data_IF_912195229145
#
_entry.id   IF_912195229145
#
_cell.length_a   1.000
_cell.length_b   1.000
_cell.length_c   1.000
_cell.angle_alpha   90.00
_cell.angle_beta   90.00
_cell.angle_gamma   90.00
#
_symmetry.space_group_name_H-M   'P 1'
#
loop_
_entity.id
_entity.type
_entity.pdbx_description
1 polymer ?
#
# COMPACT_ATOMS: atom_id res chain seq x y z
N UNK A 1 15.08 -45.73 -56.65
CA UNK A 1 14.69 -44.51 -56.56
C UNK A 1 14.26 -43.77 -55.22
N UNK A 2 14.72 -42.70 -55.09
CA UNK A 2 14.41 -41.63 -54.04
C UNK A 2 12.79 -41.56 -53.73
N UNK A 3 12.21 -41.59 -52.41
CA UNK A 3 10.44 -41.46 -52.88
C UNK A 3 10.52 -39.90 -53.14
N UNK A 4 9.67 -39.56 -53.76
CA UNK A 4 9.01 -38.35 -53.89
C UNK A 4 8.13 -37.46 -52.33
N UNK A 5 8.30 -36.05 -52.57
CA UNK A 5 7.53 -35.61 -51.61
C UNK A 5 6.35 -35.93 -51.30
N UNK A 6 5.55 -36.04 -52.21
CA UNK A 6 4.06 -36.35 -52.25
C UNK A 6 4.09 -38.12 -51.41
N UNK A 7 5.05 -39.08 -51.58
CA UNK A 7 4.98 -40.05 -51.36
C UNK A 7 5.82 -40.19 -49.41
N UNK A 8 6.39 -39.51 -49.19
CA UNK A 8 7.10 -39.10 -47.95
C UNK A 8 5.87 -38.18 -46.88
N UNK A 9 4.87 -37.65 -47.61
CA UNK A 9 3.63 -36.95 -47.06
C UNK A 9 2.80 -38.36 -46.45
N UNK A 10 2.69 -39.31 -47.57
CA UNK A 10 1.59 -40.17 -47.43
C UNK A 10 2.07 -41.05 -46.32
N UNK A 11 3.47 -41.26 -46.51
CA UNK A 11 4.16 -42.02 -45.71
C UNK A 11 3.91 -41.54 -44.23
N UNK A 12 3.90 -39.99 -44.19
CA UNK A 12 4.34 -39.37 -42.60
C UNK A 12 2.25 -40.11 -42.21
N UNK A 13 1.57 -39.58 -43.11
CA UNK A 13 0.41 -39.55 -42.87
C UNK A 13 0.05 -41.22 -42.05
N UNK A 14 0.11 -42.49 -42.89
CA UNK A 14 -0.04 -43.54 -42.62
C UNK A 14 0.88 -43.60 -41.30
N UNK A 15 2.29 -42.95 -40.95
CA UNK A 15 2.56 -43.58 -39.44
C UNK A 15 2.21 -42.83 -38.46
N UNK A 16 1.15 -41.63 -38.54
CA UNK A 16 0.34 -41.20 -37.69
C UNK A 16 -1.09 -41.56 -37.50
N UNK A 17 -1.59 -42.67 -38.25
CA UNK A 17 -3.14 -43.40 -38.41
C UNK A 17 -2.86 -44.53 -37.47
N UNK A 18 -1.10 -45.34 -37.52
CA UNK A 18 -0.77 -46.49 -36.88
C UNK A 18 -1.25 -46.62 -35.56
N UNK A 19 -1.64 -47.09 -35.10
CA UNK A 19 -1.77 -47.23 -33.45
C UNK A 19 -0.72 -47.39 -32.45
N UNK A 20 -0.31 -47.22 -31.53
CA UNK A 20 0.58 -47.61 -30.28
C UNK A 20 0.55 -48.69 -29.96
N UNK A 21 1.05 -49.87 -29.92
CA UNK A 21 0.34 -50.89 -29.26
C UNK A 21 1.67 -51.37 -28.49
N UNK A 22 1.71 -52.01 -26.91
CA UNK A 22 2.07 -52.08 -26.09
C UNK A 22 2.82 -53.27 -26.34
N UNK A 23 4.50 -53.59 -26.57
CA UNK A 23 5.22 -54.08 -26.51
C UNK A 23 6.07 -54.56 -27.84
N UNK A 24 5.31 -53.50 -29.21
CA UNK A 24 6.36 -53.79 -30.23
C UNK A 24 6.16 -52.09 -30.85
N UNK A 25 7.48 -52.11 -31.11
CA UNK A 25 7.74 -50.16 -31.72
C UNK A 25 6.71 -48.98 -31.19
N UNK A 26 7.40 -48.10 -30.18
CA UNK A 26 6.63 -46.56 -29.88
C UNK A 26 6.73 -46.41 -31.32
N UNK A 27 5.57 -46.38 -31.74
CA UNK A 27 4.70 -45.68 -32.90
C UNK A 27 5.60 -43.92 -32.93
N UNK A 28 5.30 -43.58 -31.48
CA UNK A 28 5.55 -41.81 -30.97
C UNK A 28 7.31 -41.67 -31.54
N UNK A 29 8.36 -42.67 -30.72
CA UNK A 29 9.75 -42.61 -31.17
C UNK A 29 10.12 -42.99 -32.66
N UNK A 30 9.18 -43.54 -32.99
CA UNK A 30 9.83 -44.14 -34.72
C UNK A 30 8.96 -42.83 -35.30
N UNK A 31 7.84 -42.17 -35.35
CA UNK A 31 7.96 -41.08 -35.52
C UNK A 31 8.46 -40.35 -35.75
N UNK A 32 9.12 -39.95 -34.56
CA UNK A 32 10.21 -39.03 -34.19
C UNK A 32 11.17 -38.92 -34.98
N UNK A 33 12.04 -40.43 -34.91
CA UNK A 33 12.94 -40.43 -35.91
C UNK A 33 12.75 -39.93 -37.07
N UNK A 34 11.74 -40.37 -37.84
CA UNK A 34 11.31 -40.03 -39.64
C UNK A 34 11.48 -38.58 -39.36
N UNK A 35 11.18 -38.13 -38.48
CA UNK A 35 11.08 -36.20 -38.59
C UNK A 35 12.62 -35.92 -38.36
N UNK A 36 13.17 -36.56 -37.46
CA UNK A 36 14.77 -36.15 -37.54
C UNK A 36 15.51 -36.37 -38.66
N UNK A 37 15.09 -37.49 -39.19
CA UNK A 37 15.83 -38.04 -40.56
C UNK A 37 15.43 -37.57 -41.78
N UNK A 38 14.06 -36.98 -41.78
CA UNK A 38 13.85 -37.00 -43.07
C UNK A 38 13.26 -35.15 -43.43
N UNK A 39 13.05 -34.48 -42.11
CA UNK A 39 12.60 -33.37 -42.27
C UNK A 39 14.37 -32.05 -41.76
N UNK A 40 15.07 -32.68 -40.93
CA UNK A 40 16.50 -32.38 -40.14
C UNK A 40 17.44 -33.01 -40.84
N UNK A 41 16.92 -33.75 -41.42
CA UNK A 41 18.68 -34.19 -42.45
C UNK A 41 19.73 -34.70 -41.30
N UNK A 42 18.96 -35.22 -40.36
CA UNK A 42 20.42 -35.98 -39.14
C UNK A 42 20.05 -37.44 -39.98
N UNK A 43 21.53 -37.88 -39.31
CA UNK A 43 22.14 -39.65 -39.83
C UNK A 43 21.26 -40.19 -38.50
N UNK A 44 21.22 -41.65 -38.86
CA UNK A 44 20.64 -42.28 -37.67
C UNK A 44 20.88 -42.25 -36.32
N UNK A 45 22.12 -42.60 -36.37
CA UNK A 45 22.43 -42.66 -34.82
C UNK A 45 22.69 -41.00 -34.17
N UNK A 46 22.99 -40.14 -34.77
CA UNK A 46 22.94 -38.78 -34.40
C UNK A 46 20.87 -38.57 -34.14
N UNK A 47 20.37 -39.07 -34.87
CA UNK A 47 18.91 -38.84 -34.37
C UNK A 47 18.44 -39.67 -33.54
N UNK A 48 18.70 -41.04 -33.09
CA UNK A 48 18.44 -41.58 -32.05
C UNK A 48 19.01 -41.14 -30.97
N UNK A 49 20.60 -40.60 -30.58
CA UNK A 49 21.13 -39.71 -30.09
C UNK A 49 20.78 -38.35 -29.64
N UNK A 50 19.59 -37.44 -30.42
CA UNK A 50 19.19 -36.60 -30.30
C UNK A 50 18.52 -36.23 -29.04
N UNK A 51 18.91 -35.06 -28.56
CA UNK A 51 18.76 -34.46 -26.92
C UNK A 51 18.12 -33.12 -26.99
N UNK A 52 16.95 -33.14 -26.40
CA UNK A 52 16.36 -31.66 -26.76
C UNK A 52 16.73 -30.84 -25.62
N UNK A 53 17.94 -31.11 -24.63
CA UNK A 53 18.58 -30.09 -23.85
C UNK A 53 19.85 -29.65 -24.25
N UNK A 54 20.31 -30.36 -25.00
CA UNK A 54 21.56 -29.69 -25.84
C UNK A 54 21.44 -28.58 -26.82
N UNK A 55 20.72 -27.75 -26.35
CA UNK A 55 20.24 -26.55 -27.37
C UNK A 55 20.78 -25.62 -26.43
N UNK A 56 21.57 -24.94 -27.57
CA UNK A 56 22.18 -23.65 -27.29
C UNK A 56 21.64 -22.87 -27.29
N UNK A 57 22.23 -21.31 -26.47
CA UNK A 57 21.85 -20.09 -26.23
C UNK A 57 21.49 -19.32 -28.07
N UNK A 58 22.17 -19.67 -28.82
CA UNK A 58 21.39 -19.48 -30.41
C UNK A 58 20.99 -20.15 -30.94
N UNK A 59 20.00 -21.16 -30.10
CA UNK A 59 18.42 -21.81 -30.66
C UNK A 59 19.28 -23.27 -31.42
N UNK A 60 20.43 -23.37 -31.51
CA UNK A 60 21.14 -24.44 -32.56
C UNK A 60 21.20 -25.63 -31.22
N UNK A 61 21.11 -27.11 -31.83
CA UNK A 61 21.51 -28.03 -31.35
C UNK A 61 22.19 -28.89 -31.62
N UNK A 62 23.75 -29.31 -30.21
CA UNK A 62 24.80 -29.45 -30.09
C UNK A 62 25.11 -31.09 -30.28
N UNK A 63 25.30 -32.24 -31.02
CA UNK A 63 24.88 -33.22 -31.68
C UNK A 63 26.23 -33.84 -31.78
N UNK A 64 26.67 -35.29 -30.94
CA UNK A 64 27.52 -35.70 -31.62
C UNK A 64 28.02 -36.82 -32.91
N UNK A 65 28.63 -36.28 -33.76
CA UNK A 65 29.15 -37.02 -35.04
C UNK A 65 30.41 -38.24 -34.99
N UNK A 66 30.79 -38.47 -35.50
CA UNK A 66 31.82 -39.92 -35.96
C UNK A 66 33.04 -39.60 -35.57
N UNK A 67 33.68 -40.26 -34.42
CA UNK A 67 34.87 -39.31 -34.05
C UNK A 67 34.90 -38.39 -32.70
N UNK A 68 33.40 -38.47 -32.03
CA UNK A 68 32.63 -37.75 -30.82
C UNK A 68 32.99 -35.90 -31.49
N UNK A 69 33.73 -35.51 -32.77
CA UNK A 69 33.24 -34.44 -32.71
C UNK A 69 32.03 -33.56 -32.64
N UNK A 70 31.95 -32.47 -31.65
CA UNK A 70 30.41 -31.65 -31.73
C UNK A 70 29.82 -30.92 -33.16
N UNK A 71 29.02 -30.99 -33.94
CA UNK A 71 28.86 -30.56 -34.90
C UNK A 71 27.28 -29.66 -34.54
N UNK A 72 27.21 -28.42 -34.30
CA UNK A 72 25.61 -27.62 -34.23
C UNK A 72 24.92 -28.07 -35.40
N UNK A 73 23.33 -28.30 -35.20
CA UNK A 73 22.18 -28.70 -36.63
C UNK A 73 20.88 -27.56 -35.90
N UNK A 74 20.48 -26.91 -36.98
CA UNK A 74 19.14 -26.73 -36.62
C UNK A 74 18.27 -27.50 -37.35
N UNK A 75 17.03 -27.30 -36.08
CA UNK A 75 16.19 -28.38 -36.52
C UNK A 75 14.97 -27.19 -36.35
N UNK A 76 14.02 -27.56 -37.64
CA UNK A 76 12.38 -26.93 -37.29
C UNK A 76 11.85 -26.90 -36.29
N UNK A 77 11.12 -25.57 -35.86
CA UNK A 77 10.32 -25.61 -34.57
C UNK A 77 9.16 -26.19 -34.74
N UNK A 78 8.91 -26.74 -35.56
CA UNK A 78 7.61 -27.98 -35.92
C UNK A 78 7.68 -29.24 -35.33
N UNK A 79 9.00 -29.51 -36.12
CA UNK A 79 9.87 -30.81 -35.24
C UNK A 79 10.04 -31.12 -33.83
N UNK A 80 10.31 -29.89 -33.14
CA UNK A 80 10.54 -30.35 -31.83
C UNK A 80 9.33 -29.81 -31.06
N UNK A 81 8.59 -29.36 -31.92
CA UNK A 81 7.30 -29.04 -30.79
C UNK A 81 6.25 -30.63 -30.85
N UNK A 82 6.49 -31.66 -32.54
CA UNK A 82 6.34 -32.77 -32.21
C UNK A 82 6.92 -33.81 -31.26
N UNK A 83 8.62 -33.82 -31.28
CA UNK A 83 9.50 -34.48 -30.21
C UNK A 83 8.77 -34.30 -28.92
N UNK A 84 8.61 -33.06 -28.53
CA UNK A 84 7.81 -32.28 -26.93
C UNK A 84 6.54 -33.54 -27.26
N UNK A 85 5.99 -33.67 -27.91
CA UNK A 85 4.39 -34.47 -27.54
C UNK A 85 4.65 -35.56 -27.65
N UNK A 86 5.44 -35.99 -28.20
CA UNK A 86 5.63 -37.39 -28.19
C UNK A 86 6.74 -37.82 -26.94
N UNK A 87 7.36 -36.88 -25.85
CA UNK A 87 7.96 -37.05 -24.57
C UNK A 87 8.75 -38.08 -25.58
N UNK A 88 10.05 -37.35 -26.96
CA UNK A 88 11.42 -37.98 -27.17
C UNK A 88 12.19 -37.73 -25.73
N UNK A 89 13.02 -39.02 -25.84
CA UNK A 89 14.18 -38.56 -25.02
C UNK A 89 15.11 -39.64 -26.04
N UNK A 90 16.55 -39.61 -25.56
CA UNK A 90 17.67 -39.87 -26.46
C UNK A 90 17.52 -41.44 -26.34
N UNK A 91 17.92 -42.48 -27.00
CA UNK A 91 18.42 -43.49 -26.80
C UNK A 91 16.65 -44.62 -26.64
N UNK A 92 15.70 -44.01 -26.78
CA UNK A 92 14.42 -44.71 -27.09
C UNK A 92 14.63 -46.00 -27.89
N UNK A 93 15.47 -46.20 -28.41
CA UNK A 93 15.07 -47.12 -29.64
C UNK A 93 16.38 -47.31 -30.10
N UNK A 94 16.69 -48.53 -30.95
CA UNK A 94 18.35 -48.71 -31.77
C UNK A 94 17.83 -48.72 -33.11
N UNK A 95 18.75 -48.40 -34.12
CA UNK A 95 18.56 -48.17 -35.99
C UNK A 95 18.14 -49.43 -36.22
N UNK A 96 18.26 -50.61 -35.90
CA UNK A 96 17.55 -52.10 -36.11
C UNK A 96 15.72 -51.88 -36.53
N UNK A 97 15.43 -51.61 -34.96
CA UNK A 97 14.20 -51.36 -34.95
C UNK A 97 13.90 -50.11 -35.52
N UNK A 98 14.44 -48.97 -36.28
CA UNK A 98 13.98 -48.32 -36.88
C UNK A 98 13.57 -48.62 -38.17
N UNK A 99 15.21 -49.37 -38.69
CA UNK A 99 14.75 -50.02 -40.13
C UNK A 99 13.71 -51.06 -40.19
N UNK A 100 13.51 -51.53 -39.25
CA UNK A 100 12.18 -52.72 -39.34
C UNK A 100 10.74 -51.63 -39.49
N UNK A 101 11.04 -50.84 -38.67
CA UNK A 101 9.48 -49.69 -38.85
C UNK A 101 9.29 -48.97 -40.07
N UNK A 102 10.25 -48.95 -40.59
CA UNK A 102 10.53 -48.10 -42.18
C UNK A 102 10.23 -49.34 -43.13
N UNK A 103 10.74 -50.47 -43.00
CA UNK A 103 10.20 -51.38 -43.84
C UNK A 103 8.81 -51.88 -43.52
N UNK A 104 8.28 -51.96 -42.29
CA UNK A 104 6.80 -52.17 -42.22
C UNK A 104 6.07 -51.46 -42.56
N UNK A 105 6.30 -49.91 -42.63
CA UNK A 105 5.25 -48.81 -43.04
C UNK A 105 5.32 -48.80 -44.85
N UNK A 106 6.67 -49.43 -45.38
CA UNK A 106 6.61 -49.18 -46.47
C UNK A 106 5.69 -49.91 -47.63
N UNK A 107 5.75 -51.69 -46.37
CA UNK A 107 4.57 -52.75 -47.46
C UNK A 107 3.10 -52.38 -46.90
N UNK A 108 2.88 -51.39 -45.39
CA UNK A 108 1.91 -50.83 -45.96
C UNK A 108 1.13 -49.91 -46.75
N UNK A 109 1.92 -49.36 -46.76
CA UNK A 109 1.88 -48.55 -48.34
C UNK A 109 1.60 -48.68 -49.63
N UNK A 110 2.05 -50.06 -49.84
CA UNK A 110 2.27 -50.65 -50.74
C UNK A 110 3.38 -49.90 -52.05
N UNK A 111 3.82 -49.52 -51.72
CA UNK A 111 5.47 -48.99 -52.13
C UNK A 111 5.92 -49.40 -53.11
N UNK A 112 6.20 -49.37 -54.18
CA UNK A 112 6.77 -49.83 -55.56
C UNK A 112 8.31 -50.21 -54.79
N UNK A 113 8.79 -51.57 -55.32
CA UNK A 113 9.77 -52.38 -54.66
C UNK A 113 11.29 -51.45 -54.83
N UNK A 114 10.83 -50.65 -56.39
CA UNK A 114 12.49 -49.62 -56.30
C UNK A 114 12.28 -48.43 -55.91
N UNK A 115 11.62 -48.29 -54.36
CA UNK A 115 11.72 -47.02 -53.76
C UNK A 115 12.25 -47.54 -52.76
N UNK A 116 13.65 -47.02 -52.34
CA UNK A 116 13.91 -47.54 -51.50
C UNK A 116 13.30 -46.34 -50.17
N UNK A 117 13.38 -47.33 -49.02
CA UNK A 117 12.78 -46.27 -47.53
C UNK A 117 13.76 -47.01 -46.12
N UNK A 118 14.38 -45.76 -46.80
CA UNK A 118 15.68 -46.12 -44.85
C UNK A 118 16.25 -44.81 -44.37
N UNK A 119 16.60 -44.95 -43.39
CA UNK A 119 16.97 -44.05 -42.84
C UNK A 119 18.40 -42.26 -43.56
N UNK A 120 19.00 -43.64 -43.97
CA UNK A 120 20.14 -42.91 -45.17
C UNK A 120 18.91 -42.33 -46.43
N UNK A 121 18.24 -43.01 -46.92
CA UNK A 121 16.91 -42.84 -48.00
C UNK A 121 16.23 -41.34 -47.56
N UNK A 122 15.79 -41.16 -46.35
CA UNK A 122 14.85 -40.10 -45.66
C UNK A 122 16.28 -38.65 -45.84
N UNK A 123 17.05 -39.10 -45.30
CA UNK A 123 18.46 -38.00 -45.95
C UNK A 123 18.78 -37.40 -46.92
N UNK A 124 18.98 -38.51 -47.75
CA UNK A 124 18.94 -38.16 -49.05
C UNK A 124 18.08 -37.56 -49.63
N UNK A 125 16.70 -37.98 -49.39
CA UNK A 125 15.50 -36.85 -49.61
C UNK A 125 15.62 -35.94 -49.81
N UNK A 126 15.82 -35.61 -48.05
CA UNK A 126 16.20 -33.94 -47.13
C UNK A 126 17.09 -33.35 -48.15
N UNK A 127 18.26 -34.21 -48.61
CA UNK A 127 19.39 -32.90 -49.33
C UNK A 127 18.69 -32.95 -50.77
N UNK A 128 18.25 -33.63 -51.13
CA UNK A 128 17.86 -33.53 -53.12
C UNK A 128 16.60 -32.13 -52.70
N UNK A 129 15.61 -32.60 -51.95
CA UNK A 129 14.64 -31.39 -52.07
C UNK A 129 14.75 -29.84 -51.41
N UNK A 130 15.71 -29.75 -50.64
CA UNK A 130 16.20 -29.05 -50.48
C UNK A 130 17.40 -27.52 -51.40
N UNK A 131 18.21 -28.78 -51.53
CA UNK A 131 19.22 -28.48 -53.45
C UNK A 131 18.03 -28.27 -54.05
N UNK A 132 16.89 -28.75 -54.69
CA UNK A 132 16.08 -28.67 -55.75
C UNK A 132 15.27 -26.85 -55.67
N UNK A 133 15.16 -27.10 -54.54
CA UNK A 133 14.72 -25.27 -54.01
C UNK A 133 15.55 -24.33 -53.45
N UNK A 134 16.63 -24.75 -54.33
CA UNK A 134 17.49 -23.81 -54.20
C UNK A 134 18.19 -23.09 -53.45
N UNK A 135 18.70 -24.12 -52.59
CA UNK A 135 19.91 -24.23 -51.18
C UNK A 135 21.02 -24.35 -51.82
N UNK A 136 21.86 -23.07 -51.65
CA UNK A 136 23.32 -23.22 -51.90
C UNK A 136 23.61 -24.20 -51.32
N UNK A 137 24.50 -25.12 -52.57
CA UNK A 137 25.06 -26.84 -51.80
C UNK A 137 26.46 -26.33 -50.53
N UNK A 138 27.07 -25.45 -50.36
CA UNK A 138 27.99 -25.27 -49.29
C UNK A 138 26.87 -25.38 -48.24
N UNK A 139 25.73 -24.33 -48.47
CA UNK A 139 25.29 -24.44 -46.76
C UNK A 139 24.54 -26.07 -46.39
N UNK A 140 23.96 -26.48 -47.61
CA UNK A 140 23.58 -27.84 -47.40
C UNK A 140 24.56 -29.05 -46.97
N UNK A 141 25.79 -28.54 -47.19
CA UNK A 141 27.07 -29.10 -47.01
C UNK A 141 27.21 -29.45 -45.36
N UNK A 142 27.20 -28.09 -44.80
CA UNK A 142 27.36 -27.51 -43.69
C UNK A 142 25.87 -28.10 -42.75
N UNK A 143 24.97 -27.73 -43.48
CA UNK A 143 23.73 -28.42 -42.69
C UNK A 143 23.72 -30.04 -42.24
N UNK A 144 24.32 -30.67 -43.21
CA UNK A 144 24.31 -32.10 -43.34
C UNK A 144 25.62 -32.53 -42.57
N UNK A 145 26.79 -31.95 -41.88
CA UNK A 145 27.68 -32.04 -41.75
C UNK A 145 28.45 -33.24 -42.43
N UNK A 146 28.57 -32.74 -43.84
CA UNK A 146 29.38 -33.79 -44.47
C UNK A 146 30.86 -32.83 -44.51
N UNK A 147 32.02 -33.93 -44.36
CA UNK A 147 33.51 -33.51 -44.59
C UNK A 147 33.89 -32.99 -45.71
N UNK A 148 33.17 -33.35 -46.47
CA UNK A 148 33.82 -32.98 -48.30
C UNK A 148 32.36 -32.23 -49.05
N UNK A 149 32.51 -31.14 -49.35
CA UNK A 149 31.49 -30.74 -51.14
C UNK A 149 31.03 -31.67 -51.57
N UNK A 150 32.66 -32.39 -52.10
CA UNK A 150 32.47 -33.12 -53.32
C UNK A 150 31.39 -34.47 -53.03
N UNK A 151 30.98 -34.46 -51.97
CA UNK A 151 29.44 -35.88 -51.00
C UNK A 151 28.20 -35.16 -51.80
N UNK A 152 28.23 -33.98 -51.72
CA UNK A 152 27.34 -33.00 -51.98
C UNK A 152 26.80 -32.29 -52.88
N UNK A 153 27.70 -32.40 -53.68
CA UNK A 153 28.19 -32.27 -55.50
C UNK A 153 27.72 -33.54 -56.24
N UNK A 154 27.57 -35.08 -55.78
CA UNK A 154 27.38 -35.73 -56.11
C UNK A 154 25.97 -36.08 -56.29
N UNK A 155 24.94 -35.28 -55.36
CA UNK A 155 23.64 -35.11 -55.35
C UNK A 155 23.23 -34.16 -56.58
N UNK A 156 24.05 -32.86 -57.03
CA UNK A 156 23.13 -32.27 -58.18
C UNK A 156 24.05 -32.46 -59.39
N UNK A 157 24.92 -33.51 -59.46
CA UNK A 157 25.09 -34.27 -61.10
C UNK A 157 24.45 -35.15 -61.23
N UNK A 158 23.80 -36.51 -60.15
CA UNK A 158 23.01 -36.79 -60.49
C UNK A 158 21.43 -36.46 -60.85
N UNK A 159 21.14 -35.17 -60.91
CA UNK A 159 19.74 -34.26 -61.29
C UNK A 159 19.92 -33.56 -62.19
N UNK A 160 21.33 -33.25 -62.62
CA UNK A 160 21.95 -32.47 -64.03
C UNK A 160 22.99 -33.40 -64.91
N UNK A 161 22.28 -34.59 -65.30
CA UNK A 161 23.14 -35.87 -65.96
C UNK A 161 23.93 -35.04 -66.94
N UNK A 162 23.13 -33.50 -67.92
CA UNK A 162 23.02 -34.05 -69.27
C UNK A 162 23.65 -32.58 -69.25
N UNK A 163 24.30 -31.91 -68.63
CA UNK A 163 25.22 -30.98 -68.76
C UNK A 163 26.88 -30.92 -68.69
N UNK A 164 27.11 -32.48 -69.46
CA UNK A 164 28.49 -31.98 -69.95
C UNK A 164 28.32 -31.81 -71.14
N UNK A 165 28.93 -31.09 -71.09
CA UNK A 165 29.44 -30.09 -72.36
C UNK A 165 30.16 -30.75 -73.62
N UNK A 166 29.98 -31.14 -74.71
CA UNK A 166 30.32 -31.45 -76.24
C UNK A 166 29.97 -30.43 -76.96
N UNK A 167 31.02 -29.99 -77.68
CA UNK A 167 31.19 -28.72 -78.43
C UNK A 167 30.36 -28.90 -80.07
N UNK A 168 29.85 -29.74 -80.53
CA UNK A 168 29.57 -29.95 -81.93
C UNK A 168 27.65 -29.57 -82.50
N UNK A 169 27.96 -28.06 -81.50
CA UNK A 169 25.99 -27.55 -82.18
C UNK A 169 26.27 -26.71 -82.50
N UNK A 170 27.66 -26.20 -83.39
CA UNK A 170 27.59 -24.52 -83.42
C UNK A 170 27.22 -23.62 -84.64
N UNK A 171 26.81 -24.45 -85.31
CA UNK A 171 26.33 -23.84 -86.76
C UNK A 171 25.04 -23.28 -86.78
N UNK A 172 23.84 -24.08 -86.28
CA UNK A 172 22.56 -23.50 -86.05
C UNK A 172 22.35 -22.84 -84.64
N UNK A 173 22.92 -22.43 -83.70
CA UNK A 173 23.13 -21.74 -82.42
C UNK A 173 23.36 -20.15 -82.79
N UNK A 174 23.92 -20.12 -83.95
CA UNK A 174 24.34 -18.11 -84.30
C UNK A 174 23.39 -17.38 -84.37
N UNK A 175 21.84 -18.06 -84.64
CA UNK A 175 20.67 -16.60 -84.99
C UNK A 175 19.78 -16.81 -83.03
N UNK A 176 20.13 -18.14 -82.36
CA UNK A 176 19.70 -18.18 -81.25
C UNK A 176 20.34 -17.71 -79.96
N UNK A 177 21.85 -17.50 -80.32
CA UNK A 177 23.05 -17.36 -79.65
C UNK A 177 22.24 -15.89 -79.43
N UNK A 178 22.37 -14.95 -80.47
CA UNK A 178 21.91 -13.17 -80.96
C UNK A 178 20.67 -13.15 -80.53
N UNK A 179 19.86 -13.75 -80.02
CA UNK A 179 18.52 -13.71 -79.42
C UNK A 179 18.56 -13.77 -77.96
N UNK A 180 19.20 -14.94 -77.83
CA UNK A 180 19.42 -15.37 -76.21
C UNK A 180 20.55 -13.85 -75.60
N UNK A 181 21.39 -13.42 -75.99
CA UNK A 181 22.57 -12.64 -75.92
C UNK A 181 21.76 -11.20 -75.92
N UNK A 182 20.48 -10.78 -76.91
CA UNK A 182 20.08 -9.69 -76.46
C UNK A 182 18.78 -9.97 -75.14
N UNK A 183 18.27 -10.95 -75.14
CA UNK A 183 17.72 -11.08 -74.37
C UNK A 183 18.18 -11.33 -72.41
N UNK A 184 19.77 -11.82 -72.99
CA UNK A 184 20.45 -12.11 -71.38
C UNK A 184 20.83 -10.45 -71.18
N UNK A 185 21.18 -9.28 -72.39
CA UNK A 185 21.12 -8.11 -72.01
C UNK A 185 20.43 -6.88 -71.54
N UNK A 186 18.29 -7.21 -71.87
CA UNK A 186 17.75 -6.77 -71.26
C UNK A 186 17.48 -7.61 -69.79
N UNK A 187 17.49 -8.90 -69.29
CA UNK A 187 17.21 -9.29 -68.28
C UNK A 187 18.46 -8.50 -67.59
N UNK A 188 20.12 -7.95 -67.78
CA UNK A 188 21.37 -7.38 -67.34
C UNK A 188 20.41 -6.27 -67.12
N UNK A 189 19.59 -5.37 -67.70
CA UNK A 189 19.11 -3.89 -67.76
C UNK A 189 18.28 -3.83 -66.69
N UNK A 190 17.12 -4.90 -66.48
CA UNK A 190 16.38 -5.65 -65.48
C UNK A 190 17.40 -5.88 -63.85
N UNK A 191 18.22 -6.14 -63.90
CA UNK A 191 18.86 -6.87 -62.76
C UNK A 191 19.78 -5.49 -62.25
N UNK A 192 19.97 -4.61 -63.10
CA UNK A 192 20.92 -3.55 -62.79
C UNK A 192 19.43 -2.28 -62.22
N UNK A 193 18.43 -2.62 -62.76
CA UNK A 193 17.67 -1.35 -62.21
C UNK A 193 17.33 -1.99 -60.74
N UNK A 194 16.78 -3.33 -60.62
CA UNK A 194 16.98 -4.09 -59.42
C UNK A 194 17.37 -3.93 -58.54
N UNK A 195 19.04 -3.88 -58.85
CA UNK A 195 20.21 -3.47 -57.79
C UNK A 195 19.74 -2.37 -57.34
N UNK A 196 19.60 -1.26 -57.87
CA UNK A 196 19.79 0.05 -57.56
C UNK A 196 18.45 0.84 -56.94
N UNK A 197 16.98 -0.28 -56.91
CA UNK A 197 16.10 -0.26 -56.09
C UNK A 197 16.24 -1.00 -54.79
N UNK A 198 16.46 -1.91 -54.68
CA UNK A 198 17.03 -2.91 -53.15
C UNK A 198 18.47 -1.70 -52.64
N UNK A 199 19.23 -1.07 -53.19
CA UNK A 199 20.00 -0.06 -52.45
C UNK A 199 19.39 1.09 -52.37
N UNK A 200 18.28 1.28 -52.73
CA UNK A 200 17.46 2.62 -52.26
C UNK A 200 16.71 2.35 -51.18
N UNK A 201 16.16 0.92 -51.25
CA UNK A 201 15.24 0.00 -49.92
C UNK A 201 16.30 -0.11 -48.77
N UNK A 202 17.23 -0.62 -48.97
CA UNK A 202 18.54 -0.76 -47.86
C UNK A 202 18.71 0.65 -47.14
N UNK A 203 18.80 1.22 -47.81
CA UNK A 203 18.93 3.01 -47.51
C UNK A 203 17.69 3.38 -46.44
N UNK A 204 16.49 3.07 -47.48
CA UNK A 204 15.49 3.40 -46.52
C UNK A 204 15.76 2.61 -45.23
N UNK A 205 15.79 1.50 -45.05
CA UNK A 205 15.81 0.68 -43.99
C UNK A 205 16.43 0.72 -43.01
N UNK A 206 18.24 1.75 -43.51
CA UNK A 206 18.65 2.15 -42.47
C UNK A 206 18.32 3.35 -41.67
N UNK A 207 17.56 4.34 -42.51
CA UNK A 207 16.96 5.48 -41.71
C UNK A 207 16.15 5.07 -40.90
N UNK A 208 14.90 4.03 -41.12
CA UNK A 208 14.09 3.75 -40.31
C UNK A 208 14.61 2.85 -39.32
N UNK A 209 15.43 2.31 -39.06
CA UNK A 209 16.05 1.40 -37.86
C UNK A 209 16.85 2.64 -36.81
N UNK A 210 17.61 3.93 -37.73
CA UNK A 210 17.76 4.79 -36.63
C UNK A 210 16.85 5.69 -36.13
N UNK A 211 15.82 6.07 -36.87
CA UNK A 211 14.48 6.73 -36.64
C UNK A 211 14.12 5.26 -34.89
N UNK A 212 13.91 4.20 -35.05
CA UNK A 212 13.09 3.41 -34.35
C UNK A 212 14.19 3.41 -33.04
N UNK A 213 15.71 3.58 -33.08
CA UNK A 213 16.76 3.48 -32.55
C UNK A 213 16.29 4.62 -31.48
N UNK A 214 16.21 5.66 -32.00
CA UNK A 214 16.35 7.02 -31.55
C UNK A 214 14.78 6.78 -30.37
N UNK A 215 14.18 6.46 -31.15
CA UNK A 215 12.12 6.27 -30.40
C UNK A 215 12.67 5.80 -29.12
N UNK A 216 12.90 4.55 -29.04
CA UNK A 216 13.23 3.59 -28.19
C UNK A 216 14.12 4.36 -27.08
N UNK A 217 14.91 4.99 -27.28
CA UNK A 217 16.01 5.92 -26.26
C UNK A 217 15.02 7.01 -26.10
N UNK A 218 14.28 8.02 -26.59
CA UNK A 218 12.69 8.59 -25.76
C UNK A 218 11.92 7.67 -24.80
N UNK A 219 11.54 6.56 -25.48
CA UNK A 219 10.33 6.09 -24.82
C UNK A 219 11.22 5.87 -23.22
N UNK A 220 12.93 5.12 -23.37
CA UNK A 220 13.46 5.02 -21.98
C UNK A 220 13.36 6.08 -21.33
N UNK A 221 13.41 6.49 -21.91
CA UNK A 221 13.72 8.37 -20.33
C UNK A 221 12.33 8.58 -19.86
N UNK A 222 11.17 8.51 -21.16
CA UNK A 222 10.21 9.34 -20.54
C UNK A 222 9.25 7.82 -19.22
N UNK A 223 10.24 6.74 -19.41
CA UNK A 223 9.89 5.73 -18.90
C UNK A 223 10.06 5.93 -17.40
N UNK A 224 11.68 6.16 -16.94
CA UNK A 224 12.38 6.77 -16.19
C UNK A 224 11.46 7.97 -15.42
N UNK A 225 11.36 9.07 -16.17
CA UNK A 225 10.57 10.09 -15.61
C UNK A 225 9.30 9.98 -15.19
N UNK A 226 9.01 8.51 -15.67
CA UNK A 226 7.23 8.62 -15.00
C UNK A 226 7.57 7.79 -13.74
N UNK A 227 8.55 7.27 -13.94
CA UNK A 227 9.37 6.47 -12.53
C UNK A 227 9.74 7.30 -11.68
N UNK A 228 10.15 8.27 -11.65
CA UNK A 228 10.39 9.31 -10.47
C UNK A 228 9.37 10.46 -9.80
N UNK A 229 8.20 10.24 -11.06
CA UNK A 229 7.25 11.05 -10.49
C UNK A 229 6.16 10.06 -10.19
N UNK A 230 6.10 8.79 -10.23
CA UNK A 230 5.41 7.59 -9.37
C UNK A 230 5.95 7.80 -8.04
N UNK A 231 7.29 7.86 -7.90
CA UNK A 231 8.00 8.26 -6.63
C UNK A 231 7.17 8.97 -5.89
N UNK A 232 7.71 10.51 -6.18
CA UNK A 232 7.48 11.30 -5.88
C UNK A 232 6.11 11.39 -5.24
N UNK A 233 5.28 10.95 -5.80
CA UNK A 233 3.65 10.96 -5.71
C UNK A 233 3.48 9.80 -4.34
N UNK A 234 4.17 9.20 -4.32
CA UNK A 234 4.25 7.85 -3.05
C UNK A 234 4.31 8.67 -2.31
N UNK A 235 5.53 9.55 -2.29
CA UNK A 235 6.55 10.20 -1.04
C UNK A 235 5.23 11.44 -0.48
N UNK A 236 4.64 11.66 -1.54
CA UNK A 236 3.61 12.78 -1.02
C UNK A 236 2.49 12.39 -0.32
N UNK A 237 1.55 11.20 -1.10
CA UNK A 237 0.91 10.62 -0.23
C UNK A 237 1.63 9.79 1.11
N UNK A 238 2.78 9.69 1.39
CA UNK A 238 3.04 9.73 2.51
C UNK A 238 2.95 10.45 3.71
N UNK A 239 3.42 11.70 3.40
CA UNK A 239 3.56 12.69 4.18
C UNK A 239 2.17 13.08 4.22
N UNK A 240 1.06 13.43 3.54
CA UNK A 240 -0.15 13.79 3.65
C UNK A 240 -0.68 12.53 4.35
N UNK A 241 -0.36 11.27 4.53
CA UNK A 241 -1.45 10.10 5.64
C UNK A 241 -0.90 10.42 7.01
N UNK A 242 0.60 11.39 6.93
CA UNK A 242 1.28 11.47 8.41
C UNK A 242 0.83 13.52 9.02
N UNK A 243 0.78 13.89 8.68
CA UNK A 243 -0.40 15.16 8.61
C UNK A 243 -1.40 14.76 8.74
N UNK A 244 -2.62 14.36 8.29
CA UNK A 244 -3.56 13.46 8.86
C UNK A 244 -3.75 13.11 9.52
N UNK A 245 -2.74 11.93 10.36
CA UNK A 245 -2.30 11.19 11.82
C UNK A 245 -1.86 13.07 12.64
N UNK A 246 -1.25 13.55 12.29
CA UNK A 246 -0.99 14.61 13.75
C UNK A 246 -1.92 15.49 13.83
N UNK A 247 -2.97 15.78 12.67
CA UNK A 247 -4.18 16.54 12.57
C UNK A 247 -5.28 15.93 13.61
N UNK A 248 -5.37 14.60 13.50
CA UNK A 248 -6.21 14.16 14.23
C UNK A 248 -6.28 14.06 15.84
N UNK A 249 -4.54 13.89 16.15
CA UNK A 249 -4.37 13.85 17.25
C UNK A 249 -4.06 15.36 17.80
N UNK A 250 -3.85 16.18 17.45
CA UNK A 250 -4.28 17.87 17.93
C UNK A 250 -5.71 18.12 18.27
N UNK A 251 -6.79 17.42 17.67
CA UNK A 251 -8.44 17.29 17.29
C UNK A 251 -8.80 17.03 18.91
N UNK A 252 -7.82 15.96 18.90
CA UNK A 252 -8.10 14.95 20.34
C UNK A 252 -7.83 15.35 21.78
N UNK A 253 -6.58 16.49 21.21
CA UNK A 253 -5.99 17.32 22.51
C UNK A 253 -7.06 18.20 22.30
N UNK A 254 -7.67 18.75 21.44
CA UNK A 254 -8.45 20.27 21.59
C UNK A 254 -9.26 19.49 22.17
N UNK A 255 -10.15 18.68 21.99
CA UNK A 255 -11.56 18.30 22.45
C UNK A 255 -11.05 17.62 24.37
N UNK A 256 -10.35 17.43 24.56
CA UNK A 256 -9.99 16.76 26.05
C UNK A 256 -9.95 17.71 26.26
N UNK A 257 -9.02 19.60 25.92
CA UNK A 257 -9.11 20.65 26.49
C UNK A 257 -9.93 21.36 26.66
N UNK A 258 -11.04 21.34 26.14
CA UNK A 258 -12.13 21.84 26.03
C UNK A 258 -13.26 21.26 27.03
N UNK A 259 -13.31 19.88 26.68
CA UNK A 259 -13.77 19.16 27.81
C UNK A 259 -13.64 19.68 29.31
N UNK A 260 -11.61 20.02 30.01
CA UNK A 260 -11.25 20.33 30.72
C UNK A 260 -11.60 21.69 31.67
N UNK A 261 -11.92 22.94 30.40
CA UNK A 261 -12.04 24.02 30.52
C UNK A 261 -13.81 24.13 31.18
N UNK A 262 -14.69 23.15 30.57
CA UNK A 262 -16.18 23.27 30.72
C UNK A 262 -16.24 22.91 31.98
N UNK A 263 -15.43 21.24 32.62
CA UNK A 263 -15.23 21.48 33.97
C UNK A 263 -14.96 22.51 34.71
N UNK A 264 -13.64 23.07 34.87
CA UNK A 264 -13.39 24.34 35.55
C UNK A 264 -14.45 25.11 35.67
N UNK A 265 -15.11 25.44 34.40
CA UNK A 265 -16.08 27.05 34.15
C UNK A 265 -17.60 26.56 35.53
N UNK A 266 -18.02 25.14 35.11
CA UNK A 266 -18.51 24.71 35.82
C UNK A 266 -18.42 24.54 37.51
N UNK A 267 -16.84 24.23 37.85
CA UNK A 267 -17.21 23.81 39.35
C UNK A 267 -16.71 26.12 39.81
N UNK A 268 -16.21 26.78 38.55
CA UNK A 268 -16.61 28.26 39.39
C UNK A 268 -17.74 28.55 39.69
N UNK A 269 -18.60 28.54 38.42
CA UNK A 269 -19.84 28.82 38.89
C UNK A 269 -21.05 28.52 40.19
N UNK A 270 -20.27 26.94 40.50
CA UNK A 270 -21.12 26.49 41.72
C UNK A 270 -19.96 27.26 43.05
N UNK A 271 -19.04 27.20 42.40
CA UNK A 271 -17.94 28.23 44.26
C UNK A 271 -18.71 30.11 44.03
N UNK A 272 -18.89 30.24 42.65
CA UNK A 272 -19.65 31.82 42.42
C UNK A 272 -20.92 31.80 44.20
N UNK A 273 -21.55 30.47 43.41
CA UNK A 273 -23.49 30.64 43.78
C UNK A 273 -22.80 30.40 45.37
N UNK A 274 -22.23 29.46 45.68
CA UNK A 274 -21.34 29.16 47.06
C UNK A 274 -21.54 30.76 48.52
N UNK A 275 -20.03 31.37 47.09
CA UNK A 275 -19.68 32.53 48.13
C UNK A 275 -21.06 33.88 48.20
N UNK A 276 -21.80 33.65 46.70
CA UNK A 276 -22.80 34.70 47.16
C UNK A 276 -23.66 34.16 47.95
N UNK A 277 -24.35 32.63 48.23
CA UNK A 277 -24.93 32.38 49.71
C UNK A 277 -24.09 32.82 50.57
N UNK A 278 -22.77 32.75 50.93
CA UNK A 278 -21.93 33.05 52.60
C UNK A 278 -21.91 34.61 52.67
N UNK A 279 -22.25 35.36 51.51
CA UNK A 279 -22.22 37.00 51.17
C UNK A 279 -23.90 37.40 52.02
N UNK A 280 -25.14 36.59 51.22
CA UNK A 280 -26.11 36.71 52.12
C UNK A 280 -26.08 36.38 53.32
N UNK A 281 -25.56 35.71 53.54
CA UNK A 281 -25.48 35.38 55.22
C UNK A 281 -24.98 36.08 56.14
N UNK A 282 -24.06 36.45 55.49
CA UNK A 282 -23.15 37.44 56.45
C UNK A 282 -23.49 38.87 56.16
N UNK A 283 -24.87 39.08 55.28
CA UNK A 283 -25.31 40.47 55.45
C UNK A 283 -26.69 40.27 56.70
N UNK A 284 -27.14 39.25 56.17
CA UNK A 284 -28.38 38.69 57.21
C UNK A 284 -27.41 38.83 58.98
N UNK A 285 -26.23 38.33 58.90
CA UNK A 285 -25.77 38.18 60.65
C UNK A 285 -25.18 39.79 60.54
N UNK A 286 -24.61 40.34 60.08
CA UNK A 286 -24.52 41.76 60.26
C UNK A 286 -25.53 43.12 60.76
N UNK A 287 -26.83 42.62 59.91
CA UNK A 287 -27.95 43.41 60.49
C UNK A 287 -28.62 43.02 61.71
N UNK A 288 -28.39 41.53 62.13
CA UNK A 288 -29.09 41.33 63.27
C UNK A 288 -27.83 42.01 64.71
N UNK A 289 -26.71 41.59 64.53
CA UNK A 289 -25.63 42.54 65.43
C UNK A 289 -26.14 44.12 65.44
N UNK A 290 -26.08 44.44 64.30
CA UNK A 290 -26.84 46.18 64.37
C UNK A 290 -27.94 46.01 65.32
N UNK A 291 -28.57 45.39 65.15
CA UNK A 291 -30.12 44.98 65.72
C UNK A 291 -29.85 44.94 67.23
N UNK A 292 -28.84 43.97 67.76
CA UNK A 292 -28.80 44.04 69.21
C UNK A 292 -27.59 45.29 69.29
N UNK A 293 -26.84 45.72 68.50
CA UNK A 293 -26.70 46.91 69.23
C UNK A 293 -27.09 48.11 69.42
N UNK A 294 -28.13 48.48 68.75
CA UNK A 294 -29.32 49.03 69.14
C UNK A 294 -30.06 48.64 70.08
N UNK A 295 -30.56 47.72 70.53
CA UNK A 295 -31.47 47.10 71.60
C UNK A 295 -30.29 47.32 72.66
N UNK A 296 -29.11 46.82 72.80
CA UNK A 296 -27.88 47.05 74.00
C UNK A 296 -28.00 48.94 74.15
N UNK A 297 -27.74 49.69 73.42
CA UNK A 297 -27.90 51.32 73.65
C UNK A 297 -29.37 51.55 73.73
N UNK A 298 -30.08 50.92 73.44
CA UNK A 298 -31.40 51.61 74.02
C UNK A 298 -31.93 50.78 75.96
N UNK A 299 -31.35 49.84 75.72
CA UNK A 299 -31.02 49.19 77.32
C UNK A 299 -30.32 50.08 78.27
N UNK A 300 -29.34 50.73 77.85
CA UNK A 300 -28.02 51.43 78.50
C UNK A 300 -28.72 53.05 79.00
N UNK A 301 -29.48 53.21 77.78
CA UNK A 301 -30.59 54.41 78.47
C UNK A 301 -31.27 54.58 79.01
N UNK A 302 -32.56 53.60 79.13
CA UNK A 302 -33.22 53.04 80.14
C UNK A 302 -32.70 52.70 81.36
N UNK A 303 -31.86 52.14 81.52
CA UNK A 303 -30.75 51.79 82.88
C UNK A 303 -30.24 53.51 83.23
N UNK A 304 -29.67 54.31 82.61
CA UNK A 304 -29.24 55.77 82.64
C UNK A 304 -30.46 56.72 83.48
N UNK A 305 -31.62 56.62 82.84
CA UNK A 305 -32.68 57.04 83.17
C UNK A 305 -33.14 56.37 84.76
N UNK A 306 -33.34 55.11 84.68
CA UNK A 306 -33.29 54.92 85.71
C UNK A 306 -33.09 54.62 87.43
N UNK A 307 -31.75 55.16 86.95
CA UNK A 307 -30.59 55.95 87.71
C UNK A 307 -31.02 56.95 88.58
N UNK A 308 -31.14 57.92 87.32
CA UNK A 308 -31.54 59.51 87.11
C UNK A 308 -32.64 59.29 88.51
N UNK A 309 -33.48 58.36 88.23
CA UNK A 309 -35.26 58.45 88.93
C UNK A 309 -34.95 57.95 90.32
N UNK A 310 -33.82 56.64 90.48
CA UNK A 310 -33.49 56.45 91.65
C UNK A 310 -32.64 57.76 92.60
N UNK A 311 -31.85 58.57 92.11
CA UNK A 311 -31.26 59.39 92.69
C UNK A 311 -31.76 60.52 93.19
N UNK A 312 -32.66 60.79 91.93
CA UNK A 312 -34.37 62.34 92.27
C UNK A 312 -35.04 61.47 93.46
N UNK A 313 -35.36 59.85 93.45
CA UNK A 313 -36.35 59.28 94.97
C UNK A 313 -35.34 59.76 96.08
N UNK A 314 -34.19 59.27 96.06
CA UNK A 314 -33.65 59.33 97.24
C UNK A 314 -33.16 60.91 97.75
N UNK A 315 -33.31 61.69 97.37
CA UNK A 315 -32.94 62.84 97.29
C UNK A 315 -34.26 63.26 97.76
N UNK A 316 -35.69 63.33 97.34
CA UNK A 316 -36.85 63.51 97.93
C UNK A 316 -36.86 62.78 99.06
N UNK A 317 -36.75 61.16 99.45
CA UNK A 317 -36.98 60.72 101.30
C UNK A 317 -35.83 61.62 102.03
N UNK A 318 -34.57 62.13 101.10
CA UNK A 318 -33.79 62.45 102.43
C UNK A 318 -34.06 64.06 102.92
N UNK A 319 -35.14 64.68 102.22
CA UNK A 319 -35.29 65.79 102.99
C UNK A 319 -36.82 65.63 103.25
N UNK A 320 -37.76 64.89 102.77
CA UNK A 320 -38.61 64.24 103.84
C UNK A 320 -38.08 63.78 105.29
N UNK A 321 -36.90 63.23 105.52
CA UNK A 321 -36.50 62.92 106.60
C UNK A 321 -35.71 64.46 107.09
N UNK A 322 -35.47 65.28 107.05
CA UNK A 322 -35.00 66.40 107.31
C UNK A 322 -35.99 67.28 107.87
N UNK A 323 -37.58 67.24 106.96
CA UNK A 323 -38.40 67.60 107.40
C UNK A 323 -39.25 66.93 108.58
N UNK A 324 -38.75 65.83 108.69
CA UNK A 324 -39.90 65.18 109.90
C UNK A 324 -38.71 65.52 111.50
N UNK A 325 -37.40 65.24 110.76
CA UNK A 325 -36.49 65.42 112.16
C UNK A 325 -36.59 67.32 112.64
N UNK A 326 -36.72 68.38 111.74
CA UNK A 326 -37.41 69.28 111.97
C UNK A 326 -38.65 69.74 112.49
N UNK A 327 -39.67 68.87 112.28
CA UNK A 327 -40.81 68.72 112.94
C UNK A 327 -41.02 68.03 114.24
N UNK A 328 -40.63 66.91 113.97
CA UNK A 328 -39.73 66.19 115.44
C UNK A 328 -38.69 67.45 116.70
N UNK A 329 -37.69 68.26 116.26
CA UNK A 329 -37.67 69.31 116.60
C UNK A 329 -38.53 70.59 117.48
N UNK A 330 -39.31 70.84 116.61
CA UNK A 330 -40.44 71.74 116.95
C UNK A 330 -41.70 71.02 117.77
N UNK A 331 -41.99 70.04 117.67
CA UNK A 331 -42.38 69.47 118.59
C UNK A 331 -41.85 69.13 120.09
N UNK A 332 -41.00 68.51 120.08
CA UNK A 332 -40.16 68.23 121.53
C UNK A 332 -40.13 70.07 121.90
N UNK A 333 -39.74 71.16 121.32
CA UNK A 333 -39.99 72.43 121.65
C UNK A 333 -41.42 72.96 122.73
N UNK A 334 -42.15 72.52 121.62
CA UNK A 334 -43.83 72.66 121.49
C UNK A 334 -44.34 71.73 123.19
N UNK A 335 -43.83 70.50 123.13
CA UNK A 335 -44.50 69.67 124.53
C UNK A 335 -43.55 70.10 125.67
N UNK A 336 -42.19 70.87 125.75
CA UNK A 336 -41.49 71.38 126.54
C UNK A 336 -42.11 72.70 126.82
N UNK A 337 -42.46 73.57 126.08
CA UNK A 337 -43.43 74.86 126.37
C UNK A 337 -44.72 74.65 126.76
N UNK A 338 -45.52 73.71 126.53
CA UNK A 338 -46.86 73.11 126.99
C UNK A 338 -46.60 72.40 128.84
N UNK A 339 -45.66 71.95 128.52
CA UNK A 339 -45.23 71.63 130.05
C UNK A 339 -44.95 72.79 130.94
N UNK A 340 -44.34 73.97 130.54
CA UNK A 340 -43.69 75.13 131.70
C UNK A 340 -45.61 75.62 131.80
N UNK A 341 -46.35 75.67 130.57
CA UNK A 341 -47.49 76.79 131.07
C UNK A 341 -48.48 75.71 131.61
N UNK A 342 -48.58 73.74 131.71
CA UNK A 342 -49.03 73.45 132.59
C UNK A 342 -48.50 73.96 133.76
N UNK A 343 -47.15 73.86 134.24
CA UNK A 343 -46.35 73.89 135.69
C UNK A 343 -46.64 75.50 136.31
N UNK A 344 -46.79 76.17 135.60
CA UNK A 344 -47.37 77.65 135.60
C UNK A 344 -48.47 77.77 136.22
N UNK A 345 -49.60 77.15 135.15
CA UNK A 345 -50.87 76.70 135.62
C UNK A 345 -51.18 76.14 137.34
N UNK A 346 -50.27 74.78 137.34
CA UNK A 346 -50.07 74.35 138.37
C UNK A 346 -49.74 75.36 139.80
N UNK A 347 -48.18 76.28 139.16
CA UNK A 347 -47.74 77.06 140.59
C UNK A 347 -49.24 78.15 140.40
N UNK A 348 -50.12 78.51 139.67
CA UNK A 348 -51.11 79.76 139.70
C UNK A 348 -51.90 78.96 140.56
N UNK A 349 -52.30 77.99 140.56
CA UNK A 349 -53.16 77.20 141.89
C UNK A 349 -52.57 76.54 142.91
N UNK A 350 -51.15 76.75 142.84
CA UNK A 350 -50.78 76.65 144.14
C UNK A 350 -50.27 77.86 145.05
N UNK A 351 -50.03 79.25 144.06
CA UNK A 351 -50.46 80.41 144.41
C UNK A 351 -51.72 80.99 145.23
N UNK A 352 -52.58 80.51 144.75
CA UNK A 352 -53.89 80.77 144.96
C UNK A 352 -53.67 80.35 146.60
N UNK A 353 -53.48 79.14 146.57
CA UNK A 353 -53.96 78.09 148.00
C UNK A 353 -52.59 78.61 149.09
N UNK A 354 -51.60 79.66 148.69
CA UNK A 354 -50.95 80.34 149.19
C UNK A 354 -51.09 81.63 149.69
N UNK A 355 -51.99 82.31 149.74
CA UNK A 355 -52.81 83.33 150.44
C UNK A 355 -52.91 83.35 151.67
N UNK A 356 -52.15 83.71 152.37
CA UNK A 356 -53.23 83.60 154.06
C UNK A 356 -53.63 84.60 154.55
N UNK A 357 -55.05 84.97 154.50
CA UNK A 357 -55.86 86.55 155.42
C UNK A 357 -54.99 86.96 156.19
N UNK A 358 -54.74 87.85 155.85
CA UNK A 358 -54.09 89.27 156.94
C UNK A 358 -55.00 89.32 158.13
N UNK A 359 -54.38 89.60 159.38
CA UNK A 359 -55.38 89.55 160.75
C UNK A 359 -55.56 91.17 161.17
N UNK A 360 -56.50 91.82 161.64
CA UNK A 360 -56.81 93.25 161.20
C UNK A 360 -56.27 94.23 161.92
N UNK A 361 -56.96 95.65 161.89
CA UNK A 361 -56.47 96.77 162.12
C UNK A 361 -55.16 97.44 162.15
N UNK A 362 -54.76 99.02 161.99
CA UNK A 362 -55.38 100.27 161.91
C UNK A 362 -54.30 101.08 161.82
N UNK A 363 -54.93 102.50 161.70
CA UNK A 363 -54.21 103.88 161.06
C UNK A 363 -53.06 104.54 161.55
N UNK A 364 -52.44 105.19 160.83
CA UNK A 364 -51.96 106.50 160.90
C UNK A 364 -51.32 107.36 159.91
#
# INVERSE_FOLDING_TARGET
MLPSQAVLTQINHKIQETPNRQGEYKKNTHYSLFLLCGEAGLRVNEAINFDLNAKTQKGLYSIKSKGQKKRYVYIPQKVIKELKANNWRPNQTNRFNFYHFLRKIKREVNLSANIELTPHTLRRSFATYHAESGLLLPLLSKLLGHSSVRTTALYWVNIHPDDIFTANKHANLRPQLTTKNQKIAELAGELAQLTTEKEILQSDLASLNEQNAALRQELSVLSQQKAQETSQWEQIQQNLTEVNQTINHLEQKLTATEYNLNQAQQTNNRLCQQLQTERETNANLTAKLNSYEQNHINLLNAYQIALKDKELAQKQLNQLLETIKTAAKQFHQWSKVNYYQQLEKQNELKAQILQPNPPPWKPR
#
